data_IF_701879637396
#
_entry.id   IF_701879637396
#
_cell.length_a   1.000
_cell.length_b   1.000
_cell.length_c   1.000
_cell.angle_alpha   90.00
_cell.angle_beta   90.00
_cell.angle_gamma   90.00
#
_symmetry.space_group_name_H-M   'P 1'
#
loop_
_entity.id
_entity.type
_entity.pdbx_description
1 polymer ?
#
# COMPACT_ATOMS: atom_id res chain seq x y z
N UNK A 1 -2.58 7.09 12.32
CA UNK A 1 -3.01 8.59 11.93
C UNK A 1 -4.29 8.87 11.12
N UNK A 2 -4.92 7.82 10.90
CA UNK A 2 -6.00 7.82 10.12
C UNK A 2 -7.06 7.41 10.76
N UNK A 3 -8.34 8.02 10.77
CA UNK A 3 -9.71 7.88 11.67
C UNK A 3 -11.12 6.90 10.42
N UNK A 4 -10.14 6.86 9.18
CA UNK A 4 -11.69 5.99 8.40
C UNK A 4 -10.25 4.93 8.53
N UNK A 5 -11.83 4.11 7.78
CA UNK A 5 -11.38 2.42 7.11
C UNK A 5 -10.49 2.29 5.68
N UNK A 6 -11.29 3.69 4.81
CA UNK A 6 -11.10 3.27 3.63
C UNK A 6 -9.69 4.71 2.99
N UNK A 7 -9.32 4.65 2.45
CA UNK A 7 -8.73 6.30 1.92
C UNK A 7 -8.51 5.44 0.27
N UNK A 8 -8.88 6.64 -0.56
CA UNK A 8 -8.21 6.64 -2.07
C UNK A 8 -6.72 6.17 -2.00
N UNK A 9 -6.47 6.02 -3.28
CA UNK A 9 -5.12 5.70 -3.76
C UNK A 9 -4.73 6.08 -5.19
N UNK A 10 -3.67 7.14 -5.41
CA UNK A 10 -3.68 6.92 -6.68
C UNK A 10 -2.28 6.40 -7.21
N UNK A 11 -2.58 5.36 -8.19
CA UNK A 11 -2.05 4.32 -9.35
C UNK A 11 -1.64 4.44 -10.52
N UNK A 12 -0.88 5.27 -10.78
CA UNK A 12 -0.31 5.73 -12.20
C UNK A 12 -0.03 4.51 -13.16
N UNK A 13 0.64 3.52 -12.41
CA UNK A 13 1.30 2.52 -13.14
C UNK A 13 0.26 0.87 -12.80
N UNK A 14 0.12 0.19 -13.84
CA UNK A 14 0.22 -1.19 -13.63
C UNK A 14 1.01 -2.30 -13.01
N UNK A 15 1.63 -1.74 -11.65
CA UNK A 15 2.11 -2.58 -10.80
C UNK A 15 1.04 -3.15 -9.94
N UNK A 16 0.78 -4.48 -9.59
CA UNK A 16 -0.13 -5.09 -8.76
C UNK A 16 0.59 -6.20 -7.99
N UNK A 17 0.76 -5.31 -6.63
CA UNK A 17 1.24 -7.16 -5.83
C UNK A 17 0.56 -7.64 -4.65
N UNK A 18 1.33 -8.84 -4.77
CA UNK A 18 0.29 -9.69 -4.06
C UNK A 18 0.41 -9.54 -2.73
N UNK A 19 -0.55 -9.82 -1.87
CA UNK A 19 -0.59 -9.73 -0.43
C UNK A 19 0.49 -10.77 0.05
N UNK A 20 1.33 -10.14 1.31
CA UNK A 20 2.27 -10.72 1.76
C UNK A 20 1.45 -12.25 2.75
N UNK A 21 2.53 -13.14 2.69
CA UNK A 21 1.47 -14.89 3.45
C UNK A 21 1.33 -14.40 5.21
N UNK A 22 2.28 -13.14 5.50
CA UNK A 22 2.02 -12.82 7.10
C UNK A 22 0.68 -12.32 6.78
N UNK A 23 -0.24 -11.93 7.50
CA UNK A 23 -1.34 -11.34 7.74
C UNK A 23 -1.70 -9.66 8.06
N UNK A 24 -0.27 -9.89 8.98
CA UNK A 24 -0.30 -8.36 9.46
C UNK A 24 1.31 -7.50 8.93
N UNK A 25 1.24 -7.91 7.55
CA UNK A 25 2.54 -7.19 6.79
C UNK A 25 1.82 -6.84 5.32
N UNK A 26 0.63 -6.91 5.54
CA UNK A 26 0.14 -5.99 4.29
C UNK A 26 -0.82 -5.05 5.08
N UNK A 27 -0.55 -4.01 5.62
CA UNK A 27 -1.79 -3.01 5.95
C UNK A 27 -2.57 -2.54 5.09
N UNK A 28 -2.81 -2.12 4.03
CA UNK A 28 -3.13 -1.28 3.17
C UNK A 28 -3.59 -2.01 1.55
N UNK A 29 -4.90 -2.81 1.76
CA UNK A 29 -4.88 -3.44 0.30
C UNK A 29 -6.30 -3.10 -0.51
N UNK A 30 -6.12 -3.51 -1.78
CA UNK A 30 -7.46 -2.84 -2.32
C UNK A 30 -8.56 -3.17 -2.65
N UNK A 31 -9.64 -2.61 -2.25
CA UNK A 31 -11.14 -3.18 -2.02
C UNK A 31 -11.03 -4.18 -3.32
N UNK A 32 -12.52 -5.01 -2.91
CA UNK A 32 -13.11 -5.74 -4.18
C UNK A 32 -13.47 -4.74 -5.34
N UNK A 33 -13.77 -4.01 -5.47
CA UNK A 33 -14.21 -3.05 -6.42
C UNK A 33 -13.25 -1.74 -6.21
N UNK A 34 -11.90 -1.57 -6.54
CA UNK A 34 -10.98 -0.65 -6.31
C UNK A 34 -11.21 0.80 -7.39
N UNK A 35 -11.71 0.74 -8.17
CA UNK A 35 -11.84 1.79 -9.52
C UNK A 35 -12.69 2.96 -8.74
N UNK A 36 -12.37 3.68 -7.95
CA UNK A 36 -12.97 5.05 -7.43
C UNK A 36 -13.35 5.64 -8.55
N UNK A 37 -12.22 6.27 -9.84
CA UNK A 37 -12.70 7.15 -11.08
C UNK A 37 -11.56 6.63 -11.69
N UNK A 38 -11.12 7.45 -13.13
CA UNK A 38 -10.04 7.28 -13.77
C UNK A 38 -10.62 5.64 -14.47
N UNK A 39 -9.50 5.18 -15.50
CA UNK A 39 -9.08 4.36 -16.09
C UNK A 39 -8.78 3.31 -15.88
N UNK A 40 -8.96 2.01 -15.86
CA UNK A 40 -8.36 0.59 -16.08
C UNK A 40 -8.62 -0.06 -17.11
N UNK A 41 -7.58 -0.21 -17.73
CA UNK A 41 -7.66 -1.52 -19.05
C UNK A 41 -8.17 -2.94 -18.47
N UNK A 42 -9.29 -3.29 -19.30
CA UNK A 42 -9.96 -5.00 -18.99
C UNK A 42 -8.74 -5.81 -18.92
N UNK A 43 -7.54 -5.99 -19.46
CA UNK A 43 -6.60 -6.84 -19.18
C UNK A 43 -6.28 -6.98 -17.66
N UNK A 44 -6.22 -5.49 -16.97
CA UNK A 44 -5.51 -5.49 -15.84
C UNK A 44 -6.72 -5.70 -14.73
N UNK A 45 -7.79 -4.84 -14.85
CA UNK A 45 -8.87 -5.04 -14.50
C UNK A 45 -9.36 -6.77 -13.41
N UNK A 46 -8.53 -7.33 -13.79
CA UNK A 46 -8.71 -8.46 -12.77
C UNK A 46 -7.79 -8.97 -11.76
N UNK A 47 -6.45 -8.01 -11.55
CA UNK A 47 -5.05 -7.73 -10.93
C UNK A 47 -5.34 -6.82 -9.92
N UNK A 48 -6.50 -6.08 -9.90
CA UNK A 48 -6.49 -4.75 -8.85
C UNK A 48 -7.73 -5.10 -7.95
N UNK A 49 -8.36 -5.94 -6.96
CA UNK A 49 -9.15 -6.34 -6.37
C UNK A 49 -8.11 -7.39 -5.61
N UNK A 50 -7.79 -6.62 -3.91
CA UNK A 50 -7.29 -7.41 -3.17
C UNK A 50 -5.96 -7.55 -2.84
N UNK A 51 -5.38 -6.27 -4.27
CA UNK A 51 -3.58 -6.43 -4.59
C UNK A 51 -3.14 -5.53 -3.27
N UNK A 52 -1.80 -5.63 -2.66
CA UNK A 52 -1.45 -4.76 -1.75
C UNK A 52 -1.04 -3.20 -2.58
N UNK A 53 -1.51 -2.55 -1.61
CA UNK A 53 -1.43 -0.69 -1.64
C UNK A 53 -0.02 -0.44 -0.84
N UNK A 54 0.53 -1.00 -0.04
CA UNK A 54 1.23 -0.85 1.39
C UNK A 54 1.73 -2.73 1.73
N UNK A 55 3.29 -2.85 1.55
CA UNK A 55 3.70 -3.91 2.22
C UNK A 55 4.98 -3.94 3.22
N UNK A 56 4.98 -4.76 4.11
CA UNK A 56 5.69 -4.62 5.36
C UNK A 56 6.50 -5.93 4.95
N UNK A 57 8.16 -5.38 4.80
CA UNK A 57 9.10 -6.57 4.82
C UNK A 57 9.96 -6.57 5.83
N UNK A 58 10.80 -7.48 6.52
CA UNK A 58 11.68 -7.31 7.52
C UNK A 58 13.49 -8.11 6.60
N UNK A 59 14.31 -7.10 7.35
CA UNK A 59 15.60 -7.46 6.75
C UNK A 59 16.66 -7.05 7.94
N UNK A 60 16.63 -8.78 8.49
CA UNK A 60 17.88 -8.13 10.03
C UNK A 60 16.37 -7.53 11.21
N UNK A 61 17.33 -6.49 11.80
CA UNK A 61 16.45 -5.60 12.46
C UNK A 61 15.68 -4.20 11.64
N UNK A 62 16.10 -4.31 10.00
CA UNK A 62 15.43 -2.91 9.70
C UNK A 62 14.31 -3.10 9.45
N UNK A 63 13.64 -2.38 8.92
CA UNK A 63 12.06 -2.29 8.02
C UNK A 63 12.15 -2.00 6.54
N UNK A 64 11.53 -2.73 5.45
CA UNK A 64 11.62 -2.04 4.13
C UNK A 64 9.76 -1.73 3.98
N UNK A 65 9.20 -0.74 3.64
CA UNK A 65 8.14 -0.41 3.55
C UNK A 65 7.93 0.11 2.01
N UNK A 66 7.30 -0.93 1.21
CA UNK A 66 7.32 -0.63 0.00
C UNK A 66 5.85 -0.52 -0.68
N UNK A 67 5.51 0.26 -1.53
CA UNK A 67 4.38 1.05 -2.02
C UNK A 67 4.59 1.23 -3.72
N UNK A 68 3.56 0.35 -4.10
CA UNK A 68 3.27 -0.05 -5.59
C UNK A 68 3.22 1.24 -6.25
N UNK A 69 2.79 2.66 -6.25
CA UNK A 69 2.54 3.62 -6.34
C UNK A 69 3.20 5.15 -5.81
N UNK A 70 2.96 5.64 -6.40
CA UNK A 70 3.52 7.10 -5.41
C UNK A 70 2.81 7.56 -4.47
N UNK A 71 3.16 7.79 -3.14
CA UNK A 71 2.48 8.65 -2.07
C UNK A 71 2.69 9.40 -2.21
N UNK A 72 3.49 10.09 -2.90
CA UNK A 72 3.70 11.77 -2.90
C UNK A 72 3.75 12.08 -4.11
N UNK A 73 2.95 11.60 -5.00
CA UNK A 73 1.97 12.51 -6.45
C UNK A 73 1.09 13.09 -6.28
N UNK A 74 1.44 14.06 -6.72
CA UNK A 74 0.96 15.72 -6.60
C UNK A 74 -0.26 15.98 -7.37
N UNK A 75 -1.05 15.66 -7.58
CA UNK A 75 -1.97 15.50 -8.06
C UNK A 75 -3.30 16.59 -8.05
N UNK A 76 -4.41 16.90 -8.20
CA UNK A 76 -5.08 17.56 -8.11
C UNK A 76 -5.83 17.81 -6.27
N UNK A 77 -5.04 16.76 -5.88
CA UNK A 77 -5.65 16.21 -3.81
C UNK A 77 -4.63 15.86 -2.98
N UNK A 78 -4.40 15.70 -1.95
CA UNK A 78 -3.19 15.53 -1.31
C UNK A 78 -2.61 14.35 -0.91
N UNK A 79 -3.46 13.29 -1.39
CA UNK A 79 -3.24 11.71 -1.71
C UNK A 79 -2.85 11.33 -0.46
N UNK A 80 -1.84 10.03 -0.82
CA UNK A 80 -1.20 9.54 -0.01
C UNK A 80 0.03 9.41 1.17
N UNK A 81 0.16 11.21 1.09
CA UNK A 81 1.68 11.62 2.09
C UNK A 81 1.63 10.73 3.46
N UNK A 82 0.54 11.24 3.55
CA UNK A 82 0.49 10.54 5.56
C UNK A 82 0.66 9.15 5.36
N UNK A 83 0.78 8.49 4.59
CA UNK A 83 1.34 6.85 4.36
C UNK A 83 2.83 7.34 4.26
N UNK A 84 3.37 7.78 3.56
CA UNK A 84 4.64 8.20 3.45
C UNK A 84 5.29 8.46 4.79
N UNK A 85 4.82 9.76 5.16
CA UNK A 85 5.00 10.18 6.65
C UNK A 85 5.05 8.96 7.76
N UNK A 86 4.10 8.53 8.04
CA UNK A 86 4.03 7.19 8.85
C UNK A 86 5.64 6.18 8.63
N UNK A 87 6.00 5.83 7.25
CA UNK A 87 6.34 4.69 6.91
C UNK A 87 7.93 6.07 7.52
N UNK A 88 7.97 6.78 7.52
CA UNK A 88 9.64 7.53 8.17
C UNK A 88 9.31 7.46 9.28
N UNK A 89 8.43 8.50 9.93
CA UNK A 89 8.52 8.60 11.66
C UNK A 89 7.73 7.63 12.41
N UNK A 90 7.25 6.60 12.09
CA UNK A 90 6.71 5.12 13.23
C UNK A 90 7.20 3.94 12.71
N UNK A 91 7.58 3.96 11.56
CA UNK A 91 7.86 2.53 10.56
C UNK A 91 8.71 1.67 12.38
N UNK A 92 9.68 2.49 12.56
CA UNK A 92 10.22 1.92 13.57
C UNK A 92 9.59 1.02 14.96
N UNK A 93 8.06 1.69 14.90
CA UNK A 93 7.30 0.82 16.14
C UNK A 93 6.92 -0.46 14.96
N UNK A 94 7.24 -0.66 14.07
CA UNK A 94 6.64 -2.05 13.69
C UNK A 94 7.78 -3.27 13.84
N UNK A 95 7.16 -4.17 14.92
CA UNK A 95 7.82 -5.05 15.14
C UNK A 95 7.98 -5.84 14.25
N UNK A 96 9.08 -6.96 14.71
CA UNK A 96 9.34 -8.37 13.72
C UNK A 96 7.93 -8.78 13.13
N UNK A 97 7.31 -9.40 13.87
CA UNK A 97 6.11 -10.19 13.99
C UNK A 97 5.05 -9.25 12.81
N UNK A 98 4.80 -8.04 12.56
CA UNK A 98 4.35 -7.30 11.20
C UNK A 98 4.87 -7.21 10.48
N UNK A 99 5.84 -8.09 9.85
CA UNK A 99 6.53 -7.69 8.66
C UNK A 99 6.30 -9.32 8.12
N UNK A 100 7.07 -9.26 6.77
CA UNK A 100 6.80 -10.52 5.89
C UNK A 100 8.50 -11.03 5.79
N UNK A 101 8.96 -12.33 6.55
CA UNK A 101 10.12 -12.46 6.26
C UNK A 101 10.14 -13.62 5.37
N UNK A 102 11.44 -13.95 4.93
CA UNK A 102 11.21 -15.17 3.99
C UNK A 102 11.67 -16.05 4.94
#
# INVERSE_FOLDING_TARGET
>A
GYSRSKLPVFLPENLFVETAKNPYATPVILTKNPLLAGYVHPKQKPMAPGAAAAVVCGLGKGRIICFPGDPNFRAFWYGTNRLFANAIFFGNLINGEGTERK
#
